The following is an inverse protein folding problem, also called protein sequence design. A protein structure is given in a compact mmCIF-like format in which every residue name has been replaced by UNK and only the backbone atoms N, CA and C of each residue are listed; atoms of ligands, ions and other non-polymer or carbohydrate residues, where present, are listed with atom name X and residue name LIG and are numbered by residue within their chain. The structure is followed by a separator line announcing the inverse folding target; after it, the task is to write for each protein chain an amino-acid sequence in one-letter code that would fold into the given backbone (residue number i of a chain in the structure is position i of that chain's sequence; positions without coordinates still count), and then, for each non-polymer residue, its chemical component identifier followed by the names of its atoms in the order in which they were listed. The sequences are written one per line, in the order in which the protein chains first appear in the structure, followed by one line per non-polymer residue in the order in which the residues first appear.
data_IF_328259367504
#
_entry.id   IF_328259367504
#
_cell.length_a   1.000
_cell.length_b   1.000
_cell.length_c   1.000
_cell.angle_alpha   90.00
_cell.angle_beta   90.00
_cell.angle_gamma   90.00
#
_symmetry.space_group_name_H-M   'P 1'
#
loop_
_entity.id
_entity.type
_entity.pdbx_description
1 polymer ?
#
# COMPACT_ATOMS: atom_id res chain seq x y z
N UNK A 1 1.06 1.37 14.51
CA UNK A 1 0.23 1.21 15.11
C UNK A 1 -0.83 -0.43 13.69
N UNK A 2 -1.09 -1.04 14.43
CA UNK A 2 -1.86 -2.05 13.99
C UNK A 2 -3.12 -1.91 13.12
N UNK A 3 -3.60 -2.11 11.94
CA UNK A 3 -4.38 -1.85 11.01
C UNK A 3 -5.63 -1.76 11.92
N UNK A 4 -5.53 -3.04 12.89
CA UNK A 4 -7.30 -2.86 13.17
C UNK A 4 -7.44 -1.59 14.51
N UNK A 5 -6.53 -0.80 14.88
CA UNK A 5 -6.92 0.51 15.76
C UNK A 5 -7.54 1.49 14.85
N UNK A 6 -7.83 1.65 13.56
CA UNK A 6 -8.20 2.50 12.83
C UNK A 6 -9.20 2.05 12.21
N UNK A 7 -9.31 0.65 12.50
CA UNK A 7 -10.96 -0.07 11.98
C UNK A 7 -11.61 0.30 13.50
N UNK A 8 -11.42 -0.25 14.53
CA UNK A 8 -11.98 0.33 15.86
C UNK A 8 -11.97 1.37 16.26
N UNK A 9 -11.49 2.18 15.95
CA UNK A 9 -11.28 3.48 16.69
C UNK A 9 -11.96 4.80 15.59
N UNK A 10 -12.42 4.07 14.67
CA UNK A 10 -13.07 4.63 13.47
C UNK A 10 -15.06 4.07 13.62
N UNK A 11 -15.18 3.00 14.33
CA UNK A 11 -16.44 2.32 14.74
C UNK A 11 -16.54 3.38 16.26
N UNK A 12 -15.63 3.55 17.32
CA UNK A 12 -16.06 3.89 18.62
C UNK A 12 -16.54 5.62 18.87
N UNK A 13 -15.29 6.40 17.64
CA UNK A 13 -15.82 7.53 17.65
C UNK A 13 -17.05 7.99 16.72
N UNK A 14 -17.34 6.95 15.62
CA UNK A 14 -18.98 6.94 15.41
C UNK A 14 -19.90 6.78 16.23
N UNK A 15 -19.92 6.01 17.09
CA UNK A 15 -20.79 5.13 18.03
C UNK A 15 -21.11 6.17 18.93
N UNK A 16 -19.65 7.06 19.66
CA UNK A 16 -20.44 7.81 20.43
C UNK A 16 -20.68 8.89 19.94
N UNK A 17 -20.19 9.42 18.89
CA UNK A 17 -21.68 10.77 18.42
C UNK A 17 -22.38 10.19 18.04
N UNK A 18 -23.25 9.29 17.44
CA UNK A 18 -24.71 8.68 17.71
C UNK A 18 -25.48 8.50 18.89
N UNK A 19 -24.42 7.83 19.97
CA UNK A 19 -25.47 7.40 21.11
C UNK A 19 -25.78 8.98 21.97
N UNK A 20 -24.94 9.64 21.81
CA UNK A 20 -25.32 11.23 22.35
C UNK A 20 -26.66 11.71 21.37
N UNK A 21 -26.92 11.64 20.30
CA UNK A 21 -28.64 12.09 19.99
C UNK A 21 -29.60 11.15 20.12
N UNK A 22 -29.50 10.26 20.38
CA UNK A 22 -30.70 8.94 20.21
C UNK A 22 -30.95 8.86 21.66
N UNK A 23 -32.26 8.73 21.96
CA UNK A 23 -32.59 8.35 23.25
C UNK A 23 -31.96 7.03 24.17
N UNK A 24 -31.70 6.97 25.36
CA UNK A 24 -30.46 6.39 25.81
C UNK A 24 -31.16 4.96 26.12
N UNK A 25 -32.44 4.86 26.73
CA UNK A 25 -33.84 3.87 26.21
C UNK A 25 -33.46 2.74 25.00
N UNK A 26 -32.79 3.32 24.04
CA UNK A 26 -33.14 2.64 22.53
C UNK A 26 -32.12 2.15 22.47
N UNK A 27 -30.54 2.39 22.86
CA UNK A 27 -29.55 2.14 22.52
C UNK A 27 -28.61 0.63 22.59
N UNK A 28 -29.90 -0.38 23.61
CA UNK A 28 -29.38 -1.97 23.46
C UNK A 28 -30.45 -2.33 22.15
N UNK A 29 -31.37 -1.74 21.20
CA UNK A 29 -31.84 -2.00 20.32
C UNK A 29 -31.22 -2.36 19.20
N UNK A 30 -31.73 -3.42 18.21
CA UNK A 30 -31.19 -3.83 16.99
C UNK A 30 -31.22 -2.70 16.27
N UNK A 31 -32.26 -1.49 16.16
CA UNK A 31 -32.13 -0.35 15.37
C UNK A 31 -30.91 0.85 15.52
N UNK A 32 -30.69 0.64 16.69
CA UNK A 32 -29.15 1.50 17.14
C UNK A 32 -28.16 0.74 16.80
N UNK A 33 -28.28 -0.53 16.92
CA UNK A 33 -26.97 -0.91 16.06
C UNK A 33 -26.88 -0.76 14.98
N UNK A 34 -28.00 -1.29 13.83
CA UNK A 34 -28.18 -0.97 12.32
C UNK A 34 -27.78 0.42 11.72
N UNK A 35 -28.33 1.26 12.74
CA UNK A 35 -27.76 2.92 12.43
C UNK A 35 -26.64 2.83 13.32
N UNK A 36 -25.55 2.51 13.93
CA UNK A 36 -24.43 2.48 13.97
C UNK A 36 -23.68 1.74 12.71
N UNK A 37 -23.86 1.13 12.19
CA UNK A 37 -23.21 -0.15 11.56
C UNK A 37 -23.66 0.44 10.17
N UNK A 38 -24.40 0.89 9.84
CA UNK A 38 -24.77 1.74 8.78
C UNK A 38 -24.06 2.89 8.87
N UNK A 39 -23.94 4.19 9.69
CA UNK A 39 -23.01 5.28 9.59
C UNK A 39 -21.26 4.79 9.37
N UNK A 40 -21.00 3.97 10.41
CA UNK A 40 -19.61 3.58 10.25
C UNK A 40 -19.32 2.83 8.66
N UNK A 41 -20.13 1.89 8.30
CA UNK A 41 -19.97 1.49 6.84
C UNK A 41 -19.87 3.04 6.01
N UNK A 42 -20.66 3.93 6.01
CA UNK A 42 -20.11 5.31 5.38
C UNK A 42 -18.96 6.03 5.56
N UNK A 43 -18.58 5.69 6.65
CA UNK A 43 -17.15 6.65 7.34
C UNK A 43 -16.63 5.73 6.96
N UNK A 44 -16.30 4.23 7.02
CA UNK A 44 -15.38 3.47 6.17
C UNK A 44 -14.79 3.25 4.64
N UNK A 45 -15.97 3.44 4.19
CA UNK A 45 -16.08 3.91 2.67
C UNK A 45 -14.87 5.50 2.20
N UNK A 46 -15.69 6.56 2.77
CA UNK A 46 -15.35 7.90 3.05
C UNK A 46 -13.51 7.94 3.51
N UNK A 47 -13.27 6.97 4.24
CA UNK A 47 -11.74 6.65 4.72
C UNK A 47 -11.41 5.84 3.94
N UNK A 48 -11.61 5.38 3.22
CA UNK A 48 -11.01 4.04 1.70
C UNK A 48 -10.72 4.97 0.89
N UNK A 49 -11.58 6.06 0.68
CA UNK A 49 -11.35 6.85 -0.54
C UNK A 49 -9.95 7.64 -0.37
N UNK A 50 -9.79 8.39 0.93
CA UNK A 50 -8.72 9.22 1.19
C UNK A 50 -7.59 8.15 1.30
N UNK A 51 -7.54 6.63 1.98
CA UNK A 51 -6.17 6.08 1.63
C UNK A 51 -5.98 5.76 0.06
N UNK A 52 -6.98 5.42 -0.84
CA UNK A 52 -6.85 5.51 -2.15
C UNK A 52 -6.03 6.49 -2.44
N UNK A 53 -6.13 7.80 -2.20
CA UNK A 53 -5.73 9.32 -2.65
C UNK A 53 -3.70 8.92 -3.05
N UNK A 54 -3.05 8.11 -2.54
CA UNK A 54 -1.63 8.41 -2.48
C UNK A 54 -1.26 9.93 -1.52
N UNK A 55 -1.60 10.26 -1.10
CA UNK A 55 -1.25 11.43 0.08
C UNK A 55 -0.23 11.14 0.69
N UNK A 56 0.97 11.91 0.61
CA UNK A 56 2.23 11.81 1.28
C UNK A 56 1.71 11.88 2.84
N UNK A 57 1.12 12.88 3.47
CA UNK A 57 0.26 12.86 4.38
C UNK A 57 -0.10 11.63 5.39
N UNK A 58 -0.99 10.66 4.34
CA UNK A 58 -1.41 9.57 4.67
C UNK A 58 -0.80 8.17 4.55
N UNK A 59 0.25 8.20 3.68
CA UNK A 59 1.18 7.51 3.65
C UNK A 59 2.42 8.32 4.92
N UNK A 60 2.19 8.76 5.68
CA UNK A 60 3.19 9.14 6.68
C UNK A 60 2.58 8.82 8.15
N UNK A 61 1.06 9.03 8.32
CA UNK A 61 0.25 8.56 9.27
C UNK A 61 0.74 6.96 9.26
N UNK A 62 0.41 6.53 8.26
CA UNK A 62 0.49 4.66 8.25
C UNK A 62 2.10 4.21 7.98
N UNK A 63 3.03 5.05 8.19
CA UNK A 63 4.18 4.27 7.68
C UNK A 63 4.44 3.43 6.71
N UNK A 64 4.15 3.94 5.45
CA UNK A 64 4.28 3.15 4.35
C UNK A 64 2.90 2.78 3.85
N UNK A 65 3.29 2.61 2.37
CA UNK A 65 2.04 2.62 1.40
C UNK A 65 1.22 1.56 1.65
N UNK A 66 2.16 0.46 1.52
CA UNK A 66 1.56 -1.13 1.81
C UNK A 66 0.69 -1.01 2.75
N UNK A 67 0.68 -0.75 4.13
CA UNK A 67 0.07 -0.62 5.00
C UNK A 67 -1.02 0.11 5.01
N UNK A 68 -1.62 1.12 4.18
CA UNK A 68 -2.47 1.90 3.57
C UNK A 68 -3.58 0.99 3.01
N UNK A 69 -2.50 0.71 1.84
CA UNK A 69 -3.66 -0.47 1.60
C UNK A 69 -4.22 -1.55 1.85
N UNK A 70 -3.68 -2.52 2.77
CA UNK A 70 -3.76 -2.75 4.25
C UNK A 70 -4.66 -2.49 4.44
N UNK A 71 -4.89 -1.49 4.97
CA UNK A 71 -6.37 -0.80 5.86
C UNK A 71 -7.50 -0.39 4.69
N UNK A 72 -6.89 -0.26 3.88
CA UNK A 72 -8.11 0.34 2.65
C UNK A 72 -8.85 -1.21 2.11
N UNK A 73 -8.08 -2.19 2.51
CA UNK A 73 -8.97 -3.70 2.10
C UNK A 73 -9.69 -3.93 3.56
N UNK A 74 -9.29 -3.78 4.24
CA UNK A 74 -9.96 -4.20 5.79
C UNK A 74 -10.60 -3.19 5.60
N UNK A 75 -10.88 -2.06 5.63
CA UNK A 75 -12.02 -0.93 5.80
C UNK A 75 -13.60 -1.71 4.88
N UNK A 76 -12.82 -1.88 3.31
CA UNK A 76 -13.59 -2.12 2.50
C UNK A 76 -14.19 -3.41 2.59
N UNK A 77 -14.10 -4.31 3.58
CA UNK A 77 -14.31 -5.80 4.32
C UNK A 77 -15.49 -5.49 4.98
N UNK A 78 -14.79 -4.31 5.91
CA UNK A 78 -15.91 -4.10 7.23
C UNK A 78 -16.87 -3.57 6.84
N UNK A 79 -16.65 -2.31 5.96
CA UNK A 79 -18.11 -1.97 5.30
C UNK A 79 -19.36 -2.72 4.53
N UNK A 80 -18.78 -3.63 4.02
CA UNK A 80 -20.04 -4.45 3.39
C UNK A 80 -20.59 -5.46 4.13
N UNK A 81 -19.54 -6.06 5.36
CA UNK A 81 -20.01 -6.26 6.68
C UNK A 81 -21.20 -5.68 7.41
N UNK A 82 -20.78 -4.34 7.88
CA UNK A 82 -21.92 -3.63 8.90
C UNK A 82 -22.95 -3.25 7.50
N UNK A 83 -22.78 -3.25 6.53
CA UNK A 83 -23.69 -1.92 5.40
C UNK A 83 -24.49 -3.55 5.24
N UNK A 84 -24.43 -4.95 5.64
CA UNK A 84 -25.11 -5.98 5.21
C UNK A 84 -25.93 -6.15 6.22
N UNK A 85 -25.45 -5.95 7.93
CA UNK A 85 -26.55 -5.72 8.87
C UNK A 85 -27.22 -4.60 8.69
N UNK A 86 -26.91 -3.61 8.51
CA UNK A 86 -28.20 -2.27 8.35
C UNK A 86 -28.84 -3.01 7.15
N UNK A 87 -28.70 -3.40 6.11
CA UNK A 87 -29.65 -4.01 5.34
C UNK A 87 -30.74 -4.85 5.62
N UNK A 88 -30.53 -5.75 6.47
CA UNK A 88 -31.32 -6.64 6.84
C UNK A 88 -32.32 -6.15 8.50
N UNK A 89 -31.33 -5.24 9.03
CA UNK A 89 -31.83 -4.86 10.17
C UNK A 89 -32.47 -3.53 9.70
N UNK A 90 -33.57 -3.38 9.52
CA UNK A 90 -33.98 -1.40 9.66
C UNK A 90 -33.56 -0.57 11.01
N UNK A 91 -33.20 0.81 10.58
CA UNK A 91 -32.42 1.43 10.92
C UNK A 91 -33.28 2.82 11.73
N UNK A 92 -34.79 2.36 12.17
CA UNK A 92 -35.67 3.11 12.68
C UNK A 92 -36.47 2.55 13.78
N UNK A 93 -36.97 3.41 14.85
CA UNK A 93 -37.56 3.57 15.50
C UNK A 93 -38.74 4.53 15.85
N UNK A 94 -40.26 4.27 16.04
CA UNK A 94 -40.94 5.36 16.32
C UNK A 94 -40.69 6.50 16.98
N UNK A 95 -40.02 6.10 18.32
CA UNK A 95 -39.55 7.21 18.91
C UNK A 95 -38.83 7.99 18.62
N UNK A 96 -37.61 7.59 17.32
CA UNK A 96 -36.78 8.82 17.10
C UNK A 96 -37.33 9.68 16.14
N UNK A 97 -37.01 10.88 16.07
CA UNK A 97 -37.74 12.22 15.49
C UNK A 97 -37.20 12.07 14.08
N UNK A 98 -37.17 11.00 12.79
CA UNK A 98 -36.49 10.56 11.82
C UNK A 98 -36.95 11.89 10.79
N UNK A 99 -36.04 12.19 10.22
CA UNK A 99 -36.43 13.23 9.29
C UNK A 99 -35.16 12.87 8.22
N UNK A 100 -35.45 12.69 6.75
CA UNK A 100 -34.37 13.19 5.77
C UNK A 100 -34.08 14.38 5.54
N UNK A 101 -32.43 14.16 5.50
CA UNK A 101 -32.05 15.77 4.81
C UNK A 101 -31.87 16.47 3.60
N UNK A 102 -32.30 15.64 2.97
CA UNK A 102 -32.77 15.73 1.16
C UNK A 102 -33.72 14.89 1.07
N UNK A 103 -35.05 15.33 0.46
CA UNK A 103 -36.04 14.67 -0.22
C UNK A 103 -36.16 14.30 -1.56
N UNK A 104 -36.22 13.09 -1.94
CA UNK A 104 -36.40 12.50 -2.84
C UNK A 104 -37.35 11.69 -3.21
N UNK A 105 -38.49 11.53 -3.91
CA UNK A 105 -39.45 10.56 -4.44
C UNK A 105 -38.91 9.12 -4.14
N UNK A 106 -40.12 8.24 -3.35
CA UNK A 106 -40.07 7.06 -3.41
C UNK A 106 -39.07 6.27 -4.08
N UNK A 107 -39.65 6.21 -5.56
CA UNK A 107 -39.05 5.62 -6.39
C UNK A 107 -37.54 5.49 -6.47
N UNK A 108 -36.87 6.95 -6.41
CA UNK A 108 -35.39 6.95 -6.26
C UNK A 108 -34.67 6.89 -4.90
N UNK A 109 -35.26 7.18 -3.65
CA UNK A 109 -34.71 6.43 -2.31
C UNK A 109 -34.56 5.08 -2.37
N UNK A 110 -35.69 4.21 -2.89
CA UNK A 110 -35.67 2.71 -2.92
C UNK A 110 -34.70 2.09 -4.21
N UNK A 111 -34.36 3.29 -5.39
CA UNK A 111 -33.79 2.48 -6.17
C UNK A 111 -31.92 2.71 -5.38
N UNK A 112 -31.71 4.14 -4.70
CA UNK A 112 -30.23 3.84 -3.99
C UNK A 112 -29.82 3.34 -3.39
N UNK A 113 -30.76 3.02 -2.20
CA UNK A 113 -30.68 2.17 -1.71
C UNK A 113 -30.48 0.65 -1.82
N UNK A 114 -31.28 0.09 -2.88
CA UNK A 114 -30.72 -0.92 -3.52
C UNK A 114 -29.10 -0.97 -4.04
N UNK A 115 -28.86 -0.34 -4.87
CA UNK A 115 -27.68 -0.02 -5.72
C UNK A 115 -26.66 0.20 -4.98
N UNK A 116 -27.08 0.91 -3.94
CA UNK A 116 -25.94 1.19 -2.59
C UNK A 116 -25.25 -0.27 -2.31
N UNK A 117 -26.42 -1.43 -1.85
CA UNK A 117 -25.53 -2.66 -1.10
C UNK A 117 -25.36 -3.66 -2.16
N UNK A 118 -25.96 -3.61 -3.59
CA UNK A 118 -25.97 -4.84 -4.54
C UNK A 118 -24.22 -4.13 -5.22
N UNK A 119 -24.03 -3.13 -5.52
CA UNK A 119 -22.83 -2.86 -6.04
C UNK A 119 -21.68 -2.52 -4.53
N UNK A 120 -21.75 -2.10 -3.68
CA UNK A 120 -20.39 -2.42 -2.73
C UNK A 120 -20.33 -3.87 -2.91
N UNK A 121 -21.48 -4.95 -2.82
CA UNK A 121 -21.35 -6.18 -2.81
C UNK A 121 -20.05 -6.65 -3.82
N UNK A 122 -20.82 -6.20 -4.73
CA UNK A 122 -19.96 -6.75 -6.20
C UNK A 122 -18.35 -6.25 -5.74
N UNK A 123 -18.23 -4.87 -5.84
CA UNK A 123 -17.16 -4.17 -5.78
C UNK A 123 -15.74 -5.19 -5.16
N UNK A 124 -16.30 -5.59 -3.60
CA UNK A 124 -15.59 -5.74 -2.85
C UNK A 124 -15.46 -7.51 -2.96
N UNK A 125 -16.78 -8.22 -3.61
CA UNK A 125 -16.02 -9.45 -3.91
C UNK A 125 -15.39 -9.54 -5.02
N UNK A 126 -15.25 -8.60 -6.19
CA UNK A 126 -14.41 -8.53 -7.06
C UNK A 126 -12.74 -8.36 -6.62
N UNK A 127 -12.53 -7.27 -5.55
CA UNK A 127 -11.58 -6.97 -5.35
C UNK A 127 -10.69 -8.28 -4.40
N UNK A 128 -11.33 -8.94 -4.01
CA UNK A 128 -11.48 -10.21 -2.52
C UNK A 128 -10.67 -11.52 -3.96
N UNK A 129 -11.63 -11.73 -4.82
CA UNK A 129 -11.00 -12.81 -6.05
C UNK A 129 -10.02 -12.50 -6.83
N UNK A 130 -8.72 -12.97 -6.24
CA UNK A 130 -7.41 -12.75 -6.88
C UNK A 130 -7.63 -13.47 -8.96
N UNK A 131 -8.44 -14.55 -8.56
CA UNK A 131 -8.51 -15.16 -10.15
C UNK A 131 -8.59 -14.29 -11.67
N UNK A 132 -9.01 -12.87 -10.94
CA UNK A 132 -9.74 -11.72 -11.80
C UNK A 132 -8.36 -11.14 -11.82
N UNK A 133 -7.97 -10.74 -13.53
CA UNK A 133 -6.85 -10.50 -13.92
C UNK A 133 -7.00 -9.10 -13.70
N UNK A 134 -5.84 -8.67 -13.00
CA UNK A 134 -5.41 -6.86 -12.39
C UNK A 134 -6.15 -6.32 -13.03
N UNK A 135 -5.72 -5.97 -14.28
CA UNK A 135 -6.68 -4.72 -15.29
C UNK A 135 -7.71 -5.13 -15.36
N UNK A 136 -8.32 -6.06 -15.69
CA UNK A 136 -10.41 -5.66 -15.45
C UNK A 136 -10.72 -5.41 -14.08
N UNK A 137 -10.16 -6.17 -13.00
CA UNK A 137 -10.29 -5.63 -11.56
C UNK A 137 -10.70 -4.54 -11.30
N UNK A 138 -9.08 -3.57 -11.38
CA UNK A 138 -8.65 -2.29 -11.21
C UNK A 138 -9.75 -1.58 -12.35
N UNK A 139 -10.28 -1.79 -13.36
CA UNK A 139 -11.30 -1.20 -14.09
C UNK A 139 -12.36 -0.96 -13.46
N UNK A 140 -13.23 -1.95 -12.86
CA UNK A 140 -14.35 -2.31 -12.28
C UNK A 140 -13.83 -1.37 -10.83
N UNK A 141 -13.16 -1.34 -10.34
CA UNK A 141 -12.94 -0.67 -8.92
C UNK A 141 -12.67 0.35 -8.78
N UNK A 142 -12.58 1.27 -9.91
CA UNK A 142 -12.60 2.70 -10.42
C UNK A 142 -14.34 3.07 -10.11
N UNK A 143 -14.98 2.55 -9.77
CA UNK A 143 -16.40 2.88 -9.97
C UNK A 143 -16.71 3.20 -8.28
N UNK A 144 -16.00 2.52 -7.56
CA UNK A 144 -16.17 2.77 -6.19
C UNK A 144 -16.34 4.43 -5.28
N UNK A 145 -15.67 5.01 -6.56
CA UNK A 145 -15.98 6.59 -6.52
C UNK A 145 -17.69 6.93 -6.50
N UNK A 146 -17.61 6.67 -7.94
CA UNK A 146 -19.38 6.55 -8.34
C UNK A 146 -20.55 6.16 -6.93
N UNK A 147 -19.91 5.22 -6.98
CA UNK A 147 -20.87 4.19 -5.75
C UNK A 147 -20.95 5.15 -4.31
N UNK A 148 -19.33 5.30 -4.34
CA UNK A 148 -19.30 6.23 -2.74
C UNK A 148 -20.75 7.58 -3.14
N UNK A 149 -20.54 8.22 -3.99
CA UNK A 149 -21.52 9.31 -3.91
C UNK A 149 -23.40 8.71 -4.19
N UNK A 150 -23.22 7.79 -4.66
CA UNK A 150 -24.65 7.11 -4.43
C UNK A 150 -25.08 6.67 -2.96
N UNK A 151 -24.06 6.13 -2.00
CA UNK A 151 -24.00 5.91 -0.51
C UNK A 151 -24.41 7.13 0.11
N UNK A 152 -23.54 8.32 -0.20
CA UNK A 152 -23.80 9.62 0.15
C UNK A 152 -25.27 10.12 0.26
N UNK A 153 -25.41 9.98 -1.32
CA UNK A 153 -27.37 10.27 -1.62
C UNK A 153 -28.21 9.44 -0.53
N UNK A 154 -28.04 8.28 -0.83
CA UNK A 154 -28.49 7.26 0.79
C UNK A 154 -29.06 7.79 1.59
N UNK A 155 -27.39 8.10 2.48
CA UNK A 155 -27.73 8.49 3.82
C UNK A 155 -28.65 9.76 3.64
N UNK A 156 -28.20 11.28 2.48
CA UNK A 156 -29.33 12.15 2.72
C UNK A 156 -30.38 12.28 2.81
N UNK A 157 -30.82 10.87 2.08
CA UNK A 157 -32.40 10.69 1.45
C UNK A 157 -33.17 9.70 2.28
N UNK A 158 -32.97 9.28 3.33
CA UNK A 158 -33.43 8.43 4.00
C UNK A 158 -33.79 9.32 4.99
N UNK A 159 -34.93 8.67 5.93
CA UNK A 159 -35.58 9.13 7.45
C UNK A 159 -34.35 8.86 8.06
N UNK A 160 -33.25 9.70 8.70
CA UNK A 160 -32.36 9.22 9.91
C UNK A 160 -33.14 10.18 11.33
N UNK A 161 -32.26 10.15 12.53
CA UNK A 161 -32.37 11.06 13.41
C UNK A 161 -31.09 12.01 13.40
N UNK A 162 -30.16 11.52 12.13
CA UNK A 162 -29.33 12.56 12.31
C UNK A 162 -29.37 13.48 11.72
N UNK A 163 -29.23 14.81 12.06
CA UNK A 163 -28.87 16.17 10.91
C UNK A 163 -27.78 16.48 10.94
N UNK A 164 -28.22 17.48 9.85
CA UNK A 164 -26.27 18.18 9.47
C UNK A 164 -25.56 18.96 10.62
N UNK A 165 -26.54 19.57 11.32
CA UNK A 165 -25.81 20.32 12.43
C UNK A 165 -25.57 19.66 13.93
N UNK A 166 -25.74 18.45 13.77
CA UNK A 166 -25.28 17.48 15.05
C UNK A 166 -24.33 17.09 15.22
N UNK A 167 -23.49 16.65 16.23
CA UNK A 167 -22.18 15.91 15.66
C UNK A 167 -21.91 15.28 15.09
N UNK A 168 -23.00 13.86 15.19
CA UNK A 168 -23.03 12.94 14.21
C UNK A 168 -23.17 13.06 12.46
N UNK A 169 -23.72 14.23 12.79
CA UNK A 169 -23.83 14.54 10.73
C UNK A 169 -22.60 15.64 10.54
N UNK A 170 -22.17 16.42 11.40
CA UNK A 170 -20.79 16.97 10.79
C UNK A 170 -19.46 16.15 10.89
N UNK A 171 -19.34 15.14 11.60
CA UNK A 171 -18.74 13.70 11.74
C UNK A 171 -18.71 13.19 10.17
N UNK A 172 -20.00 13.24 9.85
CA UNK A 172 -20.32 12.55 8.66
C UNK A 172 -20.03 13.47 7.60
N UNK A 173 -20.54 13.93 7.92
CA UNK A 173 -19.89 15.39 6.44
C UNK A 173 -19.15 15.47 6.13
N UNK A 174 -18.05 15.64 7.07
CA UNK A 174 -16.65 16.25 7.03
C UNK A 174 -15.98 15.28 6.25
N UNK A 175 -16.32 13.82 6.86
CA UNK A 175 -15.40 12.60 6.28
C UNK A 175 -16.01 12.50 4.79
N UNK A 176 -17.17 12.26 4.79
CA UNK A 176 -17.72 12.12 3.37
C UNK A 176 -17.52 13.37 2.58
N UNK A 177 -17.12 14.98 3.15
CA UNK A 177 -16.54 15.96 1.68
C UNK A 177 -15.38 15.33 1.82
N UNK A 178 -14.18 15.36 2.50
CA UNK A 178 -12.95 14.64 2.10
C UNK A 178 -13.17 13.71 1.46
N UNK A 179 -13.32 12.40 1.73
CA UNK A 179 -13.75 11.19 0.67
C UNK A 179 -13.68 11.55 -0.77
N UNK A 180 -14.63 12.45 -0.90
CA UNK A 180 -15.07 13.45 -2.11
C UNK A 180 -14.06 13.80 -2.85
N UNK A 181 -13.43 14.93 -2.25
CA UNK A 181 -12.32 15.48 -2.53
C UNK A 181 -11.18 14.37 -3.02
N UNK A 182 -11.17 13.39 -2.14
CA UNK A 182 -9.61 12.36 -2.28
C UNK A 182 -10.16 11.46 -3.72
N UNK A 183 -11.61 11.27 -3.83
CA UNK A 183 -11.82 10.41 -4.83
C UNK A 183 -12.17 11.33 -6.41
N UNK A 184 -12.50 12.14 -6.18
CA UNK A 184 -12.30 13.15 -7.16
C UNK A 184 -10.83 13.41 -7.69
N UNK A 185 -9.97 13.69 -6.17
CA UNK A 185 -8.55 13.83 -6.96
C UNK A 185 -7.72 12.95 -7.44
N UNK A 186 -8.25 11.86 -6.94
CA UNK A 186 -7.24 10.24 -7.41
C UNK A 186 -7.95 9.74 -8.87
N UNK A 187 -8.75 10.44 -9.42
CA UNK A 187 -9.75 9.75 -10.56
C UNK A 187 -9.20 10.62 -11.55
N UNK A 188 -9.23 12.09 -11.19
CA UNK A 188 -8.87 12.97 -12.39
C UNK A 188 -7.50 13.84 -12.30
N UNK A 189 -7.07 14.19 -10.98
CA UNK A 189 -5.97 15.19 -11.14
C UNK A 189 -4.79 14.64 -10.79
N UNK A 190 -4.55 12.90 -10.07
CA UNK A 190 -3.63 12.55 -9.68
C UNK A 190 -2.77 11.92 -11.47
N UNK A 191 -3.01 11.89 -12.24
CA UNK A 191 -2.12 11.85 -13.19
C UNK A 191 -1.02 12.70 -13.66
N UNK A 192 -1.64 14.54 -13.31
CA UNK A 192 -1.11 15.49 -13.67
C UNK A 192 -0.26 16.23 -12.27
N UNK A 193 -0.89 15.76 -11.39
CA UNK A 193 -0.25 16.62 -10.22
C UNK A 193 0.74 15.76 -9.23
N UNK A 194 0.54 14.10 -8.83
CA UNK A 194 1.33 13.31 -8.36
C UNK A 194 2.99 12.90 -9.89
N UNK A 195 2.51 13.55 -10.41
CA UNK A 195 3.88 12.92 -11.33
C UNK A 195 5.30 13.76 -11.18
N UNK A 196 6.23 12.63 -10.88
CA UNK A 196 7.27 13.44 -10.62
C UNK A 196 8.49 14.03 -11.74
N UNK A 197 8.15 13.61 -13.09
CA UNK A 197 8.79 13.74 -13.74
C UNK A 197 7.85 12.75 -15.37
N UNK A 198 9.03 13.62 -16.67
CA UNK A 198 8.64 12.14 -18.03
C UNK A 198 10.45 11.78 -17.67
N UNK A 199 10.49 10.59 -18.37
CA UNK A 199 11.64 9.79 -18.36
C UNK A 199 11.98 9.07 -19.99
N UNK A 200 13.08 9.08 -20.36
CA UNK A 200 13.30 8.19 -21.45
C UNK A 200 14.07 7.00 -20.81
N UNK A 201 13.69 5.85 -21.60
CA UNK A 201 14.74 4.65 -21.23
C UNK A 201 15.96 4.78 -22.36
N UNK A 202 16.65 4.93 -21.81
CA UNK A 202 18.70 4.76 -21.98
C UNK A 202 19.43 3.62 -22.05
N UNK A 203 18.93 2.51 -21.10
CA UNK A 203 19.31 1.03 -21.19
C UNK A 203 17.64 -0.19 -20.87
N UNK A 204 18.31 -0.68 -21.94
CA UNK A 204 17.35 -2.16 -21.47
C UNK A 204 18.31 -3.50 -21.63
N UNK A 205 18.33 -4.35 -20.47
CA UNK A 205 18.92 -5.78 -20.36
C UNK A 205 18.19 -6.31 -19.81
N UNK A 206 17.86 -7.14 -20.64
CA UNK A 206 16.87 -8.45 -19.67
C UNK A 206 18.37 -9.80 -19.86
N UNK A 207 18.09 -10.41 -18.79
CA UNK A 207 19.09 -11.45 -18.27
C UNK A 207 19.08 -12.81 -16.97
N UNK A 208 18.66 -13.56 -16.98
CA UNK A 208 17.84 -14.41 -16.68
C UNK A 208 16.63 -14.42 -16.05
N UNK A 209 15.47 -14.11 -17.08
CA UNK A 209 14.63 -13.66 -16.54
C UNK A 209 14.12 -12.39 -15.58
N UNK A 210 15.18 -11.34 -15.85
CA UNK A 210 14.84 -10.34 -15.12
C UNK A 210 15.21 -9.43 -15.96
N UNK A 211 14.65 -8.09 -16.33
CA UNK A 211 14.39 -7.05 -16.93
C UNK A 211 15.36 -5.82 -16.14
N UNK A 212 16.50 -5.61 -16.38
CA UNK A 212 17.24 -4.08 -16.11
C UNK A 212 16.75 -3.17 -16.94
N UNK A 213 16.55 -1.98 -16.42
CA UNK A 213 15.80 -0.92 -17.08
C UNK A 213 16.04 0.51 -16.26
N UNK A 214 16.90 1.20 -17.01
CA UNK A 214 17.58 2.19 -16.95
C UNK A 214 16.76 3.48 -17.56
N UNK A 215 16.46 4.30 -17.18
CA UNK A 215 15.62 6.02 -17.34
C UNK A 215 16.25 6.99 -16.95
N UNK A 216 16.78 8.01 -17.91
CA UNK A 216 17.36 9.36 -17.72
C UNK A 216 15.84 10.51 -18.01
N UNK A 217 16.06 11.37 -16.79
CA UNK A 217 15.19 12.96 -16.61
C UNK A 217 14.95 13.26 -18.53
N UNK A 218 13.39 13.42 -18.53
CA UNK A 218 13.87 14.32 -20.45
C UNK A 218 14.09 16.27 -20.05
N UNK A 219 13.61 16.24 -18.62
CA UNK A 219 13.79 17.73 -17.99
C UNK A 219 14.83 17.83 -16.99
N UNK A 220 14.42 17.54 -15.88
CA UNK A 220 14.47 17.86 -14.15
C UNK A 220 14.17 15.97 -13.83
N UNK A 221 14.92 15.29 -13.25
CA UNK A 221 15.14 14.18 -11.98
C UNK A 221 14.51 14.36 -11.11
N UNK A 222 14.03 13.75 -9.79
CA UNK A 222 13.35 14.16 -8.57
C UNK A 222 13.84 13.51 -7.17
N UNK A 223 14.55 13.80 -6.33
CA UNK A 223 15.31 13.64 -5.52
C UNK A 223 14.11 12.41 -4.78
N UNK A 224 15.48 11.32 -3.91
CA UNK A 224 14.57 10.58 -3.70
C UNK A 224 15.54 9.83 -2.39
N UNK A 225 15.28 9.07 -1.36
CA UNK A 225 16.02 8.35 -0.63
C UNK A 225 16.58 7.12 -1.23
N UNK A 226 17.37 6.73 -0.83
CA UNK A 226 17.85 5.21 -1.24
C UNK A 226 16.89 4.09 -0.60
N UNK A 227 16.12 3.35 -1.27
CA UNK A 227 15.44 2.42 -0.59
C UNK A 227 13.91 2.36 -1.10
N UNK A 228 13.71 4.01 -1.36
CA UNK A 228 11.60 4.21 -1.96
C UNK A 228 11.76 3.71 -3.08
N UNK A 229 10.67 3.60 -3.63
CA UNK A 229 10.13 2.84 -5.05
C UNK A 229 9.22 4.29 -5.65
N UNK A 230 8.83 3.72 -6.81
CA UNK A 230 8.13 4.84 -7.61
C UNK A 230 7.26 3.66 -8.52
N UNK A 231 6.41 4.26 -9.33
CA UNK A 231 5.39 3.86 -10.07
C UNK A 231 5.65 4.37 -11.28
N UNK A 232 5.89 3.15 -12.01
CA UNK A 232 6.42 3.58 -13.60
C UNK A 232 5.38 3.33 -14.30
N UNK A 233 5.10 4.40 -15.68
CA UNK A 233 4.15 4.13 -15.92
C UNK A 233 4.06 4.56 -17.90
N UNK A 234 4.62 3.58 -19.04
CA UNK A 234 5.48 3.93 -20.23
C UNK A 234 4.46 4.85 -21.20
N UNK A 235 4.38 5.28 -21.78
CA UNK A 235 3.56 5.96 -22.27
C UNK A 235 3.41 5.14 -23.75
N UNK A 236 3.51 4.38 -24.01
CA UNK A 236 3.42 3.18 -24.86
C UNK A 236 1.55 1.91 -24.59
N UNK A 237 0.75 2.25 -25.94
CA UNK A 237 -0.37 1.02 -25.44
C UNK A 237 -0.32 0.17 -25.17
N UNK A 238 -0.89 -0.18 -24.00
CA UNK A 238 -0.88 -1.36 -23.07
C UNK A 238 -0.14 -1.39 -21.50
N UNK A 239 0.84 -0.36 -21.94
CA UNK A 239 2.04 -0.68 -20.78
C UNK A 239 1.62 1.07 -19.85
N UNK A 240 0.47 1.44 -20.07
CA UNK A 240 0.26 3.02 -19.79
C UNK A 240 0.12 2.92 -18.10
N UNK A 241 -0.27 1.63 -17.44
CA UNK A 241 -0.52 1.31 -15.97
C UNK A 241 0.42 1.19 -15.04
N UNK A 242 0.51 2.85 -14.31
CA UNK A 242 1.20 3.09 -12.94
C UNK A 242 1.84 1.44 -12.17
N UNK A 243 2.80 1.29 -12.60
CA UNK A 243 3.70 0.02 -11.85
C UNK A 243 4.62 0.58 -10.53
N UNK A 244 4.09 -0.22 -9.05
CA UNK A 244 5.01 0.03 -8.49
C UNK A 244 6.71 -0.94 -8.61
N UNK A 245 7.72 -0.30 -8.73
CA UNK A 245 9.02 -0.95 -8.31
C UNK A 245 9.64 0.06 -7.60
N UNK A 246 10.46 -0.71 -6.98
CA UNK A 246 12.11 0.23 -6.23
C UNK A 246 13.25 0.54 -7.17
N UNK A 247 13.66 1.74 -6.38
CA UNK A 247 14.34 2.04 -7.00
C UNK A 247 15.64 1.94 -7.03
N UNK A 248 16.50 1.22 -7.50
CA UNK A 248 17.92 0.58 -7.97
C UNK A 248 18.88 1.20 -8.16
N UNK A 249 18.59 2.05 -8.66
CA UNK A 249 19.81 3.51 -8.46
C UNK A 249 20.54 4.34 -7.32
N UNK A 250 21.78 5.12 -7.27
CA UNK A 250 21.89 6.20 -6.53
C UNK A 250 21.30 7.23 -6.75
N UNK A 251 20.81 8.68 -5.88
CA UNK A 251 20.46 9.77 -6.16
C UNK A 251 21.69 10.54 -6.31
N UNK A 252 21.31 10.80 -7.72
CA UNK A 252 22.89 11.67 -7.86
C UNK A 252 22.31 12.89 -8.67
N UNK A 253 23.28 13.50 -8.96
CA UNK A 253 22.85 14.56 -10.20
C UNK A 253 22.71 14.46 -11.63
N UNK A 254 23.04 13.26 -12.02
CA UNK A 254 22.50 13.14 -13.15
C UNK A 254 20.78 12.84 -13.50
N UNK A 255 20.36 12.32 -12.01
CA UNK A 255 18.41 12.54 -11.54
C UNK A 255 18.38 11.21 -12.23
N UNK A 256 19.20 10.22 -13.04
CA UNK A 256 18.75 8.73 -13.44
C UNK A 256 18.48 7.80 -12.59
N UNK A 257 17.28 6.90 -12.99
CA UNK A 257 17.00 6.14 -12.54
C UNK A 257 16.77 4.51 -12.90
N UNK A 258 17.07 3.76 -11.71
CA UNK A 258 16.70 2.27 -12.11
C UNK A 258 16.16 1.23 -11.94
N UNK A 259 15.63 0.19 -12.50
CA UNK A 259 14.89 -0.17 -12.18
C UNK A 259 15.27 -2.11 -12.21
N UNK A 260 14.83 -3.02 -11.43
CA UNK A 260 15.15 -4.71 -11.85
C UNK A 260 13.70 -4.99 -11.76
N UNK A 261 13.29 -5.28 -12.63
CA UNK A 261 12.02 -6.07 -13.12
C UNK A 261 12.31 -7.57 -13.37
N UNK A 262 10.92 -8.24 -12.32
CA UNK A 262 10.77 -9.71 -12.81
C UNK A 262 9.57 -9.25 -13.60
N UNK A 263 9.37 -10.58 -14.54
CA UNK A 263 7.98 -10.51 -15.26
C UNK A 263 7.52 -11.99 -14.74
N UNK A 264 6.69 -11.40 -13.67
CA UNK A 264 5.83 -12.52 -12.53
C UNK A 264 4.15 -12.46 -13.42
N UNK A 265 3.87 -10.96 -13.28
CA UNK A 265 2.31 -10.84 -14.10
C UNK A 265 2.42 -10.52 -15.22
N UNK A 266 1.15 -10.07 -15.78
CA UNK A 266 0.75 -9.71 -17.46
C UNK A 266 1.31 -8.67 -17.85
N UNK A 267 1.52 -7.20 -16.83
CA UNK A 267 1.96 -6.21 -17.54
C UNK A 267 3.39 -6.18 -17.79
N UNK A 268 4.13 -7.11 -16.40
CA UNK A 268 5.73 -6.92 -16.74
C UNK A 268 5.88 -8.22 -17.02
N UNK A 269 5.69 -9.31 -17.81
CA UNK A 269 5.93 -9.98 -19.02
C UNK A 269 5.50 -9.13 -20.02
N UNK A 270 4.58 -8.28 -20.08
CA UNK A 270 4.52 -7.64 -21.49
C UNK A 270 5.56 -6.30 -21.78
N UNK A 271 5.61 -5.54 -20.80
CA UNK A 271 6.93 -4.81 -20.20
C UNK A 271 8.11 -5.48 -20.58
N UNK A 272 8.90 -6.53 -20.18
CA UNK A 272 9.84 -7.20 -20.32
C UNK A 272 10.04 -7.51 -22.25
N UNK A 273 8.96 -8.01 -22.86
CA UNK A 273 8.71 -8.17 -24.10
C UNK A 273 9.01 -6.62 -25.18
N UNK A 274 8.14 -5.68 -24.55
CA UNK A 274 7.99 -4.95 -25.38
C UNK A 274 8.69 -3.46 -24.99
N UNK A 275 9.74 -3.25 -23.68
CA UNK A 275 10.42 -2.21 -23.79
C UNK A 275 11.69 -1.86 -24.60
N UNK A 276 12.03 -0.83 -25.12
CA UNK A 276 12.80 -0.29 -25.75
C UNK A 276 13.52 0.84 -25.69
N UNK A 277 14.58 1.06 -26.09
CA UNK A 277 15.64 1.98 -25.80
C UNK A 277 14.53 3.93 -26.52
N UNK A 278 14.78 4.65 -25.74
CA UNK A 278 14.00 5.69 -26.46
C UNK A 278 12.52 5.99 -26.22
N UNK A 279 11.94 4.81 -25.66
CA UNK A 279 10.73 4.92 -25.13
C UNK A 279 10.42 6.00 -23.91
N UNK A 280 9.45 6.84 -23.78
CA UNK A 280 8.92 7.83 -22.56
C UNK A 280 8.14 6.66 -21.60
N UNK A 281 8.01 7.21 -20.30
CA UNK A 281 7.60 6.93 -19.27
C UNK A 281 7.16 8.61 -18.55
N UNK A 282 6.25 8.26 -17.45
CA UNK A 282 5.52 8.98 -16.65
C UNK A 282 5.97 8.19 -15.34
N UNK A 283 6.80 8.91 -14.45
CA UNK A 283 7.35 8.49 -13.10
C UNK A 283 6.37 9.08 -12.20
N UNK A 284 6.04 8.58 -11.29
CA UNK A 284 5.04 9.01 -9.82
C UNK A 284 5.95 8.68 -8.77
N UNK A 285 6.76 9.43 -8.02
CA UNK A 285 7.86 9.11 -6.77
C UNK A 285 7.95 10.68 -6.40
N UNK A 286 8.64 10.43 -4.93
CA UNK A 286 8.96 9.26 -4.79
C UNK A 286 7.87 8.33 -3.75
N UNK A 287 7.92 6.94 -3.33
CA UNK A 287 6.96 6.53 -2.26
C UNK A 287 8.13 5.67 -1.35
N UNK A 288 7.05 5.13 -0.25
CA UNK A 288 8.05 4.21 0.49
C UNK A 288 8.81 4.57 1.12
N UNK A 289 8.96 4.38 2.65
CA UNK A 289 10.13 4.16 4.05
C UNK A 289 10.89 3.04 4.48
N UNK A 290 11.02 2.68 3.28
CA UNK A 290 12.70 1.19 3.93
C UNK A 290 13.90 1.86 3.63
N UNK A 291 14.44 2.01 4.79
CA UNK A 291 16.17 2.25 5.00
C UNK A 291 16.68 1.90 5.68
N UNK A 292 18.02 2.38 5.65
CA UNK A 292 19.09 1.79 6.50
C UNK A 292 18.95 2.01 7.87
N UNK A 293 19.52 1.25 8.52
CA UNK A 293 19.62 1.73 10.42
C UNK A 293 20.97 1.86 11.57
N UNK A 294 21.87 2.92 9.97
CA UNK A 294 23.18 3.29 10.57
C UNK A 294 23.63 3.30 12.07
N UNK A 295 22.11 3.62 12.54
CA UNK A 295 22.85 3.42 14.53
C UNK A 295 23.02 2.12 14.63
N UNK A 296 22.64 1.25 14.09
CA UNK A 296 23.39 -0.45 14.49
C UNK A 296 24.23 -0.70 14.71
N UNK A 297 24.54 -1.48 15.94
CA UNK A 297 25.90 -1.83 15.76
C UNK A 297 26.59 -3.11 14.83
N UNK A 298 25.06 -3.81 14.29
CA UNK A 298 24.96 -4.73 13.31
C UNK A 298 23.59 -3.97 12.52
N UNK A 299 23.78 -4.28 11.03
CA UNK A 299 22.73 -4.89 9.98
C UNK A 299 22.87 -5.71 9.10
N UNK A 300 21.81 -6.36 8.65
CA UNK A 300 21.44 -7.39 8.17
C UNK A 300 20.83 -7.06 7.32
N UNK A 301 21.07 -7.51 5.78
CA UNK A 301 20.53 -7.47 5.07
C UNK A 301 20.25 -8.22 4.07
N UNK A 302 18.33 -8.88 3.96
CA UNK A 302 18.63 -9.27 3.41
C UNK A 302 17.16 -9.70 1.94
N UNK A 303 18.05 -10.12 0.88
CA UNK A 303 17.03 -9.27 -0.32
C UNK A 303 17.24 -10.87 -0.91
N UNK A 304 15.49 -11.07 -1.75
CA UNK A 304 15.54 -12.16 -1.72
C UNK A 304 15.05 -11.99 -3.71
N UNK A 305 16.20 -12.20 -4.48
CA UNK A 305 15.60 -12.08 -6.31
C UNK A 305 15.72 -10.74 -6.15
N UNK A 306 14.70 -9.82 -6.90
CA UNK A 306 14.38 -8.97 -7.47
C UNK A 306 14.20 -7.90 -6.21
N UNK A 307 14.73 -8.84 -5.16
CA UNK A 307 14.44 -7.81 -3.14
C UNK A 307 15.64 -7.36 -3.25
N UNK A 308 16.47 -7.82 -4.06
CA UNK A 308 17.89 -7.02 -4.22
C UNK A 308 17.76 -5.67 -4.19
N UNK A 309 17.10 -5.26 -4.94
CA UNK A 309 16.71 -3.86 -5.09
C UNK A 309 17.27 -2.93 -4.37
N UNK A 310 16.47 -2.58 -3.19
CA UNK A 310 16.37 -1.38 -1.91
C UNK A 310 18.50 -1.53 -1.62
N UNK A 311 18.82 -2.61 -1.17
CA UNK A 311 20.21 -2.78 -1.00
C UNK A 311 21.44 -2.49 -2.31
N UNK A 312 20.65 -2.89 -3.46
CA UNK A 312 21.63 -2.13 -4.36
C UNK A 312 21.76 -0.38 -4.52
N UNK A 313 20.41 -0.23 -4.38
CA UNK A 313 20.40 1.43 -4.23
C UNK A 313 21.06 1.94 -2.72
N UNK A 314 21.15 1.03 -1.81
CA UNK A 314 21.49 1.49 -0.66
C UNK A 314 23.02 1.07 -0.98
N UNK A 315 23.82 0.27 -1.52
CA UNK A 315 25.51 0.53 -1.73
C UNK A 315 25.79 1.53 -2.83
N UNK A 316 25.04 2.20 -3.89
CA UNK A 316 25.23 2.62 -4.54
C UNK A 316 25.10 4.18 -4.14
N UNK A 317 24.73 4.38 -2.91
CA UNK A 317 24.71 5.89 -1.87
C UNK A 317 25.94 6.32 -1.34
N UNK A 318 26.58 7.35 -2.51
CA UNK A 318 27.70 7.89 -2.13
C UNK A 318 27.49 8.47 -0.64
N UNK A 319 26.52 8.75 0.17
CA UNK A 319 26.27 9.36 1.46
C UNK A 319 26.00 8.16 2.41
N UNK A 320 25.99 6.62 2.11
CA UNK A 320 26.29 6.27 3.27
C UNK A 320 27.56 6.10 3.75
N UNK A 321 26.84 5.70 5.37
CA UNK A 321 28.18 5.68 6.27
C UNK A 321 27.85 4.50 6.80
N UNK A 322 29.28 4.53 7.95
CA UNK A 322 28.74 2.60 8.90
C UNK A 322 28.54 1.42 7.75
N UNK A 323 28.71 1.52 6.82
CA UNK A 323 28.86 0.55 5.92
C UNK A 323 29.31 -1.07 6.35
N UNK A 324 30.49 -1.17 7.04
CA UNK A 324 31.76 -2.25 7.23
C UNK A 324 30.40 -2.79 8.48
N UNK A 325 29.28 -2.36 9.16
CA UNK A 325 28.81 -3.03 10.25
C UNK A 325 27.59 -3.74 9.10
N UNK A 326 27.32 -3.82 7.84
CA UNK A 326 26.66 -4.52 7.33
C UNK A 326 26.82 -5.68 6.88
N UNK A 327 25.96 -7.04 6.43
CA UNK A 327 26.17 -7.93 6.63
C UNK A 327 24.84 -7.66 5.30
N UNK A 328 25.08 -8.33 3.80
CA UNK A 328 24.19 -8.20 2.99
C UNK A 328 24.32 -9.80 2.22
N UNK A 329 22.89 -10.57 2.62
CA UNK A 329 22.47 -11.82 2.14
C UNK A 329 22.18 -11.73 1.59
N UNK A 330 22.48 -12.16 -0.18
CA UNK A 330 21.69 -12.64 -1.60
C UNK A 330 20.45 -13.99 -1.51
N UNK A 331 19.54 -14.00 -1.11
CA UNK A 331 19.19 -15.22 -1.34
C UNK A 331 18.47 -15.06 -2.78
N UNK A 332 18.97 -15.74 -4.02
CA UNK A 332 18.56 -16.50 -4.96
C UNK A 332 18.66 -17.95 -5.66
N UNK A 333 18.06 -17.70 -6.64
CA UNK A 333 18.03 -19.36 -7.60
C UNK A 333 19.09 -19.04 -8.35
N UNK A 334 20.26 -20.24 -8.66
CA UNK A 334 21.40 -19.66 -9.52
C UNK A 334 20.99 -19.81 -10.90
N UNK A 335 20.02 -20.90 -11.73
CA UNK A 335 19.74 -19.98 -12.88
C UNK A 335 18.54 -18.89 -13.40
N UNK A 336 18.24 -18.16 -12.08
CA UNK A 336 17.30 -16.80 -11.85
C UNK A 336 17.79 -15.76 -11.66
N UNK A 337 19.33 -15.41 -10.79
CA UNK A 337 20.02 -14.72 -10.48
C UNK A 337 20.47 -13.48 -11.24
N UNK A 338 19.90 -11.95 -10.90
CA UNK A 338 20.00 -11.15 -11.71
C UNK A 338 19.96 -9.97 -10.50
N UNK A 339 20.81 -8.58 -10.55
CA UNK A 339 22.37 -8.96 -10.53
C UNK A 339 23.62 -10.59 -10.76
N UNK A 340 24.28 -10.49 -11.06
CA UNK A 340 25.00 -11.66 -10.90
C UNK A 340 25.86 -11.41 -9.51
N UNK A 341 25.84 -12.84 -8.77
CA UNK A 341 26.21 -12.98 -7.51
C UNK A 341 27.40 -12.29 -7.14
N UNK A 342 28.28 -12.42 -8.14
CA UNK A 342 29.97 -11.70 -8.43
C UNK A 342 29.92 -10.28 -8.35
N UNK A 343 28.75 -9.64 -9.16
CA UNK A 343 28.42 -8.21 -9.52
C UNK A 343 28.02 -7.41 -8.17
N UNK A 344 27.38 -8.39 -7.41
CA UNK A 344 27.13 -7.84 -5.98
C UNK A 344 27.79 -7.45 -5.00
N UNK A 345 28.86 -8.76 -4.93
CA UNK A 345 29.98 -8.99 -4.18
C UNK A 345 31.19 -7.71 -4.26
N UNK A 346 31.62 -7.72 -5.44
CA UNK A 346 32.08 -6.57 -6.36
C UNK A 346 31.42 -5.01 -5.32
N UNK A 347 30.22 -4.95 -5.83
CA UNK A 347 29.45 -3.92 -5.13
C UNK A 347 29.67 -3.68 -3.63
N UNK A 348 29.82 -4.99 -3.30
CA UNK A 348 29.64 -4.95 -1.61
C UNK A 348 31.61 -4.56 -0.78
N UNK A 349 31.74 -5.35 -2.02
CA UNK A 349 33.23 -5.57 -1.22
C UNK A 349 33.86 -3.99 -1.68
N UNK A 350 33.46 -3.05 -2.33
CA UNK A 350 34.21 -1.65 -2.41
C UNK A 350 33.56 -0.89 -2.04
N UNK A 351 32.48 -1.20 -1.15
CA UNK A 351 32.15 -0.25 -0.04
C UNK A 351 32.24 -1.08 1.71
N UNK A 352 33.11 -1.92 1.66
CA UNK A 352 33.28 -2.39 2.89
C UNK A 352 32.28 -3.60 3.31
N UNK A 353 31.12 -3.56 2.70
CA UNK A 353 29.85 -4.79 3.11
C UNK A 353 30.60 -6.07 3.34
N UNK A 354 30.20 -6.69 4.14
CA UNK A 354 30.17 -7.93 4.42
C UNK A 354 29.00 -8.73 3.23
N UNK A 355 29.60 -9.81 1.92
CA UNK A 355 28.37 -10.12 1.09
C UNK A 355 28.39 -11.67 1.62
N UNK A 356 27.01 -12.48 1.52
CA UNK A 356 26.94 -13.42 1.65
C UNK A 356 25.59 -14.06 0.41
N UNK A 357 26.57 -15.06 -0.39
CA UNK A 357 25.95 -15.70 -1.78
C UNK A 357 25.33 -16.60 -0.86
N UNK A 358 23.65 -16.70 -0.95
CA UNK A 358 22.42 -17.73 -0.42
C UNK A 358 22.20 -18.20 -1.62
N UNK A 359 22.08 -19.50 -2.63
CA UNK A 359 21.81 -20.43 -3.21
C UNK A 359 21.14 -21.73 -2.17
N UNK A 360 21.72 -21.89 -1.33
CA UNK A 360 21.42 -23.35 -0.54
C UNK A 360 20.61 -23.13 1.15
N UNK A 361 19.70 -22.61 0.73
CA UNK A 361 18.49 -22.22 1.35
C UNK A 361 19.05 -21.63 2.75
N UNK A 362 18.16 -22.52 4.32
CA UNK A 362 17.63 -21.36 5.39
C UNK A 362 19.20 -20.99 6.43
N UNK A 363 19.90 -22.31 6.21
CA UNK A 363 21.44 -22.97 7.02
C UNK A 363 21.82 -22.13 7.03
N UNK A 364 22.46 -21.20 5.98
CA UNK A 364 22.95 -20.03 6.02
C UNK A 364 22.86 -18.87 6.06
N UNK A 365 21.22 -18.42 5.74
CA UNK A 365 20.60 -17.63 6.56
C UNK A 365 21.12 -17.67 8.50
N UNK A 366 20.48 -18.59 8.75
CA UNK A 366 20.56 -18.77 10.16
C UNK A 366 21.74 -18.83 10.60
N UNK A 367 23.22 -19.23 9.62
CA UNK A 367 24.45 -18.77 10.22
C UNK A 367 25.26 -17.41 10.40
N UNK A 368 24.37 -16.74 9.36
CA UNK A 368 24.98 -15.46 9.38
C UNK A 368 24.07 -14.54 10.57
N UNK A 369 22.99 -14.85 10.68
CA UNK A 369 22.53 -14.31 11.76
C UNK A 369 22.84 -14.65 13.09
N UNK A 370 23.37 -16.01 14.06
CA UNK A 370 23.83 -16.72 14.51
C UNK A 370 25.37 -15.60 14.94
N UNK A 371 25.92 -15.72 13.98
CA UNK A 371 27.57 -14.66 13.54
C UNK A 371 27.26 -13.33 13.88
N UNK A 372 26.01 -12.84 14.07
CA UNK A 372 25.78 -11.35 14.15
C UNK A 372 25.44 -11.28 15.23
N UNK A 373 25.24 -12.36 16.30
CA UNK A 373 24.71 -12.37 17.56
C UNK A 373 26.05 -12.91 17.82
N UNK A 374 26.47 -13.12 18.24
CA UNK A 374 27.83 -13.42 18.69
C UNK A 374 29.06 -11.99 18.37
N UNK A 375 28.68 -11.33 17.71
CA UNK A 375 29.50 -10.14 17.51
C UNK A 375 29.00 -9.17 18.52
N UNK A 376 27.67 -9.07 18.55
CA UNK A 376 26.75 -7.83 19.44
C UNK A 376 25.71 -8.01 19.97
N UNK A 377 24.80 -8.17 21.02
CA UNK A 377 23.76 -8.18 21.74
C UNK A 377 22.84 -8.92 20.81
N UNK A 378 21.27 -9.59 20.61
CA UNK A 378 20.29 -9.35 19.86
C UNK A 378 19.51 -8.51 19.53
N UNK A 379 19.30 -7.83 20.88
CA UNK A 379 18.68 -6.18 21.04
C UNK A 379 19.27 -5.23 19.50
N UNK A 380 20.77 -5.34 19.38
CA UNK A 380 21.32 -4.53 18.61
C UNK A 380 21.46 -4.63 17.33
N UNK A 381 21.39 -5.55 16.81
CA UNK A 381 21.35 -6.72 15.68
C UNK A 381 19.70 -5.89 15.10
N UNK A 382 19.89 -5.05 14.15
CA UNK A 382 18.63 -4.84 13.06
C UNK A 382 18.68 -5.20 11.65
N UNK A 383 17.56 -6.17 11.67
CA UNK A 383 17.09 -6.60 10.44
C UNK A 383 16.59 -5.88 9.07
N UNK A 384 16.68 -5.62 7.71
CA UNK A 384 16.41 -5.42 6.89
C UNK A 384 15.95 -6.15 5.57
N UNK A 385 14.63 -6.68 5.66
CA UNK A 385 14.09 -7.72 4.59
C UNK A 385 13.64 -6.91 3.47
N UNK A 386 13.78 -7.63 1.87
CA UNK A 386 13.19 -7.73 1.06
C UNK A 386 12.95 -9.04 -0.13
N UNK A 387 11.43 -9.22 0.23
CA UNK A 387 11.75 -10.51 -0.59
C UNK A 387 10.16 -11.47 -0.58
N UNK A 388 10.32 -12.24 -0.67
CA UNK A 388 8.42 -13.04 -0.83
C UNK A 388 8.25 -13.77 0.52
N UNK A 389 6.66 -13.62 0.86
CA UNK A 389 6.45 -13.94 2.06
C UNK A 389 6.83 -15.15 2.98
N UNK A 390 6.97 -16.01 2.08
CA UNK A 390 7.80 -17.62 2.75
C UNK A 390 8.91 -17.43 3.30
N UNK A 391 9.75 -16.78 2.77
CA UNK A 391 11.18 -16.47 3.44
C UNK A 391 11.19 -15.43 4.90
N UNK A 392 10.55 -14.70 4.62
CA UNK A 392 9.85 -13.79 5.52
C UNK A 392 9.58 -14.76 7.25
N UNK A 393 8.55 -15.47 7.06
CA UNK A 393 8.35 -16.10 8.06
C UNK A 393 9.26 -16.97 8.35
N UNK A 394 10.31 -17.62 7.62
CA UNK A 394 11.49 -18.05 8.01
C UNK A 394 12.49 -17.67 8.42
N UNK A 395 12.68 -16.01 8.47
CA UNK A 395 13.30 -15.36 8.65
C UNK A 395 13.02 -14.89 10.43
N UNK A 396 11.81 -14.60 10.41
CA UNK A 396 10.48 -14.39 12.12
C UNK A 396 11.29 -15.54 12.70
N UNK A 397 11.42 -16.41 12.35
CA UNK A 397 11.75 -18.13 13.37
C UNK A 397 12.46 -17.87 13.66
N UNK A 398 14.10 -17.50 12.73
CA UNK A 398 15.35 -17.74 12.79
C UNK A 398 15.30 -16.23 14.20
N UNK A 399 14.75 -15.43 14.03
CA UNK A 399 14.67 -14.13 14.82
C UNK A 399 14.29 -14.70 16.03
N UNK A 400 13.37 -15.47 16.52
CA UNK A 400 12.84 -15.74 17.71
C UNK A 400 13.90 -16.49 18.46
N UNK A 401 14.13 -18.04 17.28
CA UNK A 401 15.20 -19.23 18.24
C UNK A 401 16.61 -18.23 18.41
N UNK A 402 16.95 -17.28 17.95
CA UNK A 402 18.12 -16.62 18.35
C UNK A 402 17.60 -14.58 19.27
N UNK A 403 16.87 -14.65 19.78
CA UNK A 403 16.18 -13.90 20.58
C UNK A 403 15.93 -12.17 19.94
N UNK A 404 16.46 -12.50 18.42
CA UNK A 404 16.46 -10.94 18.28
C UNK A 404 14.63 -10.35 18.25
N UNK A 405 14.84 -8.82 18.61
CA UNK A 405 13.49 -8.51 18.86
C UNK A 405 12.55 -8.62 17.50
N UNK A 406 11.82 -8.80 17.55
CA UNK A 406 10.86 -8.64 15.98
C UNK A 406 10.76 -6.97 15.78
N UNK A 407 10.86 -6.33 16.39
CA UNK A 407 10.70 -4.81 16.43
C UNK A 407 11.84 -4.44 15.64
N UNK A 408 13.11 -4.92 15.54
CA UNK A 408 14.21 -4.74 14.97
C UNK A 408 14.38 -5.23 13.07
N UNK A 409 12.91 -6.21 12.86
CA UNK A 409 12.66 -6.38 11.46
C UNK A 409 12.05 -5.25 10.58
N UNK A 410 12.61 -4.63 9.65
CA UNK A 410 12.29 -3.58 8.93
C UNK A 410 12.09 -4.04 7.19
N UNK A 411 10.64 -4.53 6.79
CA UNK A 411 10.39 -5.10 6.24
C UNK A 411 9.94 -4.28 4.70
N UNK A 412 10.17 -4.22 3.69
CA UNK A 412 9.52 -3.75 2.46
C UNK A 412 9.09 -5.03 1.68
N UNK A 413 7.23 -4.86 1.37
CA UNK A 413 6.88 -6.46 0.29
C UNK A 413 6.42 -5.50 -0.74
N UNK A 414 6.55 -6.30 -2.04
CA UNK A 414 6.30 -6.15 -3.11
C UNK A 414 4.34 -6.55 -3.19
N UNK A 415 3.89 -6.82 -2.68
CA UNK A 415 2.25 -7.26 -2.51
C UNK A 415 1.79 -5.72 -2.08
N UNK A 416 0.76 -5.25 -3.24
CA UNK A 416 -0.16 -4.07 -3.86
C UNK A 416 -1.47 -4.67 -3.73
N UNK A 417 -2.04 -5.62 -3.47
CA UNK A 417 -3.16 -6.23 -3.83
C UNK A 417 -3.47 -7.36 -2.73
#
# INVERSE_FOLDING_TARGET
MKNWHWIVGLLLITTIFLLIEIPADTWLTSATLSLILGATALVYMAVSCLLASRWRVIENIFAGLDRVYDAHKWLGVWALIFATYHFVFKANLDVWNSVPIWELPKYWTRLVRQLSYVALGLIVMLALNRNIPYNVWRWWHKLSGPLFLIVIVHWLSFKSPITLSSPSGLWLASLCGLGVIAAVYKLTLYPFVARAGEYRVTAVTSKNGTLHLTLTPVHKGFAFKPGQFAFLAMKQNGLREPHPFTIASANDESGQIEFLIRPLGDYTKKLSEQVKIGMLADIYAPYGRFKRQPQAEREIWIGAGVGISPFVSWLKDPGAKNLDKATLVYCFNPARAFPPAEHLLGMAQARGVEFVSNDKGLDVLAETMRQAVKKTSPDKVQISFCGPKGLLLNVREIMRALNIPQTNLHIELFEFR
#
